data_IF_807127722241
#
_entry.id   IF_807127722241
#
_cell.length_a   1.000
_cell.length_b   1.000
_cell.length_c   1.000
_cell.angle_alpha   90.00
_cell.angle_beta   90.00
_cell.angle_gamma   90.00
#
_symmetry.space_group_name_H-M   'P 1'
#
loop_
_entity.id
_entity.type
_entity.pdbx_description
1 polymer ?
#
# COMPACT_ATOMS: atom_id res chain seq x y z
N UNK A 1 9.43 9.25 12.31
CA UNK A 1 8.39 9.81 11.39
C UNK A 1 7.89 9.10 10.30
N UNK A 2 9.44 8.43 9.58
CA UNK A 2 9.25 6.92 8.61
C UNK A 2 8.25 6.61 9.21
N UNK A 3 8.98 5.83 10.73
CA UNK A 3 8.71 4.40 11.21
C UNK A 3 7.24 4.69 11.75
N UNK A 4 6.29 5.57 11.66
CA UNK A 4 4.96 5.76 11.50
C UNK A 4 4.32 5.45 10.55
N UNK A 5 4.90 6.09 9.27
CA UNK A 5 3.88 6.35 7.95
C UNK A 5 4.36 5.29 6.87
N UNK A 6 5.55 4.41 7.22
CA UNK A 6 5.39 3.13 6.09
C UNK A 6 4.79 2.00 6.97
N UNK A 7 4.71 1.48 7.70
CA UNK A 7 3.93 0.67 8.48
C UNK A 7 2.44 0.88 7.96
N UNK A 8 1.56 1.97 7.69
CA UNK A 8 0.78 2.39 7.21
C UNK A 8 0.17 1.52 5.86
N UNK A 9 1.12 2.34 4.56
CA UNK A 9 1.74 1.83 3.58
C UNK A 9 1.43 0.76 3.00
N UNK A 10 2.25 -0.08 3.98
CA UNK A 10 2.32 -1.09 3.94
C UNK A 10 1.18 -2.23 4.41
N UNK A 11 0.20 -1.97 4.84
CA UNK A 11 -0.91 -2.66 5.24
C UNK A 11 -1.95 -2.33 4.29
N UNK A 12 -2.16 -0.75 4.21
CA UNK A 12 -3.17 -0.23 2.69
C UNK A 12 -2.24 -1.11 1.50
N UNK A 13 -1.43 -1.48 1.05
CA UNK A 13 -1.35 -2.49 0.08
C UNK A 13 -1.04 -3.87 0.03
N UNK A 14 -1.01 -4.27 1.03
CA UNK A 14 -1.53 -5.90 1.57
C UNK A 14 -2.88 -5.62 1.76
N UNK A 15 -4.04 -4.62 1.74
CA UNK A 15 -5.16 -5.08 2.27
C UNK A 15 -5.56 -4.89 0.01
N UNK A 16 -5.01 -4.03 -0.29
CA UNK A 16 -5.22 -3.82 -2.09
C UNK A 16 -4.75 -4.98 -2.87
N UNK A 17 -3.73 -6.27 -2.35
CA UNK A 17 -3.38 -7.36 -3.20
C UNK A 17 -4.27 -8.35 -2.15
N UNK A 18 -4.97 -8.26 -0.88
CA UNK A 18 -5.56 -9.43 -0.25
C UNK A 18 -6.92 -9.18 -1.16
N UNK A 19 -7.27 -8.11 -1.60
CA UNK A 19 -8.41 -7.71 -2.08
C UNK A 19 -9.25 -8.02 -3.41
N UNK A 20 -7.79 -7.99 -4.15
CA UNK A 20 -7.86 -8.17 -5.74
C UNK A 20 -7.27 -9.77 -6.23
N UNK A 21 -6.79 -9.97 -5.43
CA UNK A 21 -6.51 -11.45 -5.40
C UNK A 21 -7.49 -12.45 -4.51
N UNK A 22 -8.10 -11.82 -3.25
CA UNK A 22 -8.84 -12.89 -2.85
C UNK A 22 -10.51 -12.75 -3.61
N UNK A 23 -10.55 -11.47 -4.28
CA UNK A 23 -11.88 -12.09 -5.06
C UNK A 23 -11.56 -12.46 -6.00
N UNK A 24 -10.54 -12.92 -6.88
CA UNK A 24 -10.30 -14.14 -7.61
C UNK A 24 -9.73 -15.32 -7.26
N UNK A 25 -9.64 -15.63 -5.66
CA UNK A 25 -9.21 -16.85 -5.27
C UNK A 25 -9.80 -17.38 -4.67
N UNK A 26 -10.58 -18.74 -5.20
CA UNK A 26 -11.69 -20.18 -4.59
C UNK A 26 -11.02 -20.99 -4.74
N UNK A 27 -9.57 -20.87 -5.38
CA UNK A 27 -8.86 -22.14 -5.84
C UNK A 27 -7.30 -21.56 -5.61
N UNK A 28 -6.75 -22.23 -5.28
CA UNK A 28 -5.14 -22.73 -5.55
C UNK A 28 -3.68 -22.28 -3.80
N UNK A 29 -3.64 -23.23 -3.22
CA UNK A 29 -2.44 -23.72 -2.39
C UNK A 29 -1.59 -22.80 -2.55
N UNK A 30 -1.11 -22.10 -3.67
CA UNK A 30 -0.22 -21.37 -3.78
C UNK A 30 -0.17 -19.66 -3.19
N UNK A 31 -1.65 -19.35 -3.23
CA UNK A 31 -1.88 -17.84 -2.85
C UNK A 31 -1.37 -17.50 -0.89
N UNK A 32 -1.67 -18.73 -0.12
CA UNK A 32 -1.51 -18.57 0.80
C UNK A 32 0.38 -18.72 1.00
N UNK A 33 0.97 -19.35 0.41
CA UNK A 33 2.48 -19.35 0.45
C UNK A 33 3.07 -17.91 -0.18
N UNK A 34 2.08 -17.22 -0.99
CA UNK A 34 2.49 -15.70 -1.55
C UNK A 34 2.11 -14.59 -0.90
N UNK A 35 1.33 -15.17 0.41
CA UNK A 35 0.68 -13.70 1.32
C UNK A 35 1.60 -14.06 2.58
N UNK A 36 2.03 -15.17 2.51
CA UNK A 36 3.21 -15.59 3.71
C UNK A 36 4.16 -15.05 3.26
N UNK A 37 4.90 -14.65 2.45
CA UNK A 37 5.47 -14.44 1.71
C UNK A 37 6.09 -12.77 1.70
N UNK A 38 4.63 -12.20 1.32
CA UNK A 38 4.56 -11.00 1.05
C UNK A 38 4.79 -10.47 2.74
N UNK A 39 3.78 -11.24 3.64
CA UNK A 39 4.15 -10.81 4.97
C UNK A 39 5.61 -11.07 5.16
N UNK A 40 6.16 -11.61 4.97
CA UNK A 40 7.83 -12.20 5.95
C UNK A 40 8.95 -10.86 5.05
N UNK A 41 8.63 -10.40 3.80
CA UNK A 41 9.22 -9.15 3.40
C UNK A 41 9.13 -8.14 3.75
N UNK A 42 7.73 -7.90 4.22
CA UNK A 42 7.09 -6.34 5.09
C UNK A 42 7.69 -6.52 6.52
N UNK A 43 7.74 -7.53 6.85
CA UNK A 43 8.83 -7.32 8.69
C UNK A 43 9.76 -7.42 8.69
N UNK A 44 10.82 -7.79 7.09
CA UNK A 44 12.16 -7.58 7.43
C UNK A 44 12.25 -6.21 6.74
N UNK A 45 11.26 -5.16 6.34
CA UNK A 45 11.80 -4.29 5.30
C UNK A 45 11.00 -3.38 7.26
N UNK A 46 10.54 -3.47 7.38
CA UNK A 46 9.93 -2.58 8.88
C UNK A 46 11.31 -2.79 10.17
N UNK A 47 11.79 -3.94 10.23
CA UNK A 47 13.16 -4.09 10.85
C UNK A 47 13.92 -3.56 10.92
N UNK A 48 14.40 -3.37 9.18
CA UNK A 48 15.52 -2.29 8.10
C UNK A 48 15.13 -0.77 8.62
N UNK A 49 13.67 -0.07 8.66
CA UNK A 49 13.63 1.13 8.94
C UNK A 49 13.84 1.26 10.36
N UNK A 50 13.43 0.30 11.24
CA UNK A 50 13.64 0.70 12.51
C UNK A 50 14.99 0.65 13.38
N UNK A 51 16.06 -0.07 12.44
CA UNK A 51 17.47 0.29 12.64
C UNK A 51 17.82 1.36 12.00
N UNK A 52 17.66 2.17 10.80
CA UNK A 52 17.35 3.18 10.09
C UNK A 52 17.45 4.06 11.35
N UNK A 53 16.21 4.27 11.55
CA UNK A 53 15.92 5.53 12.18
C UNK A 53 16.29 5.47 14.00
N UNK A 54 16.98 4.66 14.57
CA UNK A 54 17.94 4.76 15.62
C UNK A 54 19.35 5.24 15.18
N UNK A 55 19.52 5.37 13.71
CA UNK A 55 20.51 5.49 13.26
C UNK A 55 20.53 7.20 12.51
N UNK A 56 19.63 7.44 12.55
CA UNK A 56 19.09 8.87 11.74
C UNK A 56 20.07 9.94 12.46
N UNK A 57 20.21 10.02 13.66
CA UNK A 57 20.90 11.09 14.68
C UNK A 57 22.44 11.12 14.41
N UNK A 58 22.96 9.67 14.04
CA UNK A 58 24.31 9.96 14.32
C UNK A 58 24.94 9.95 12.65
N UNK A 59 24.08 9.48 11.56
CA UNK A 59 24.60 9.23 10.31
C UNK A 59 23.31 9.72 9.55
N UNK A 60 24.15 10.95 9.19
CA UNK A 60 23.24 12.08 8.19
C UNK A 60 23.15 11.30 6.63
N UNK A 61 23.72 10.25 5.86
CA UNK A 61 23.42 9.28 4.71
C UNK A 61 22.15 8.90 5.14
N UNK A 62 21.81 8.08 6.49
CA UNK A 62 21.02 7.65 7.01
C UNK A 62 19.44 7.94 7.01
N UNK A 63 19.91 9.59 7.89
CA UNK A 63 18.83 10.35 7.80
C UNK A 63 18.53 10.98 6.30
N UNK A 64 18.96 11.21 5.75
CA UNK A 64 18.82 11.72 4.05
C UNK A 64 18.08 10.78 3.08
N UNK A 65 18.01 9.56 3.65
CA UNK A 65 17.56 8.36 3.22
C UNK A 65 16.08 8.49 3.86
N UNK A 66 15.90 8.30 4.80
CA UNK A 66 14.63 8.51 5.47
C UNK A 66 13.53 9.50 4.99
N UNK A 67 14.24 10.88 4.84
CA UNK A 67 13.26 11.78 4.46
C UNK A 67 12.98 11.81 3.07
N UNK A 68 13.82 10.94 2.01
CA UNK A 68 13.18 10.53 0.49
C UNK A 68 12.39 9.32 0.47
N UNK A 69 12.78 8.78 1.89
CA UNK A 69 11.48 7.58 2.23
C UNK A 69 10.31 8.26 2.27
N UNK A 70 10.08 9.18 4.01
CA UNK A 70 9.31 9.71 3.93
C UNK A 70 8.25 10.49 2.70
N UNK A 71 8.71 10.78 1.83
CA UNK A 71 8.43 12.08 0.16
C UNK A 71 7.76 10.35 -0.29
N UNK A 72 8.21 9.68 -0.82
CA UNK A 72 8.17 8.48 -1.18
C UNK A 72 6.98 8.24 -0.88
N UNK A 73 6.61 8.04 0.23
CA UNK A 73 5.55 7.25 1.30
C UNK A 73 4.03 8.26 1.00
N UNK A 74 4.12 9.61 0.77
CA UNK A 74 3.32 10.24 0.68
C UNK A 74 2.93 10.30 -0.70
N UNK A 75 3.70 10.13 -1.55
CA UNK A 75 3.54 10.26 -3.45
C UNK A 75 2.36 8.39 -3.08
N UNK A 76 2.76 7.35 -2.70
CA UNK A 76 2.38 5.97 -2.15
C UNK A 76 0.97 6.12 -2.07
N UNK A 77 0.73 6.87 -1.04
CA UNK A 77 -0.84 7.22 -0.16
C UNK A 77 -1.90 7.91 -1.13
N UNK A 78 -1.51 9.20 -1.90
CA UNK A 78 -1.84 9.34 -2.84
C UNK A 78 -2.10 8.97 -4.25
N UNK A 79 -1.36 7.60 -4.38
CA UNK A 79 -1.51 6.44 -5.46
C UNK A 79 -2.74 5.53 -5.25
N UNK A 80 -2.52 5.22 -4.03
CA UNK A 80 -3.48 4.33 -3.59
C UNK A 80 -4.92 4.65 -2.98
N UNK A 81 -4.83 5.87 -2.87
CA UNK A 81 -6.17 6.40 -3.10
C UNK A 81 -6.39 6.68 -4.15
N UNK A 82 -6.45 7.00 -5.22
CA UNK A 82 -6.50 6.88 -6.77
C UNK A 82 -6.81 5.92 -7.36
N UNK A 83 -6.44 4.67 -6.45
CA UNK A 83 -6.50 3.47 -6.93
C UNK A 83 -7.82 3.04 -6.15
N UNK A 84 -7.93 3.01 -5.43
CA UNK A 84 -8.96 2.45 -4.20
C UNK A 84 -10.58 3.71 -4.41
N UNK A 85 -10.47 4.63 -5.43
CA UNK A 85 -11.63 5.15 -5.77
C UNK A 85 -11.78 4.51 -7.51
N UNK A 86 -10.81 4.37 -8.16
CA UNK A 86 -10.95 3.63 -9.58
C UNK A 86 -11.69 2.21 -9.37
N UNK A 87 -11.15 1.72 -8.38
CA UNK A 87 -11.64 0.20 -7.69
C UNK A 87 -13.35 0.46 -8.03
N UNK A 88 -13.58 1.62 -7.06
CA UNK A 88 -14.91 1.32 -6.20
C UNK A 88 -15.81 2.10 -7.13
N UNK A 89 -15.73 2.41 -8.21
CA UNK A 89 -16.68 2.85 -9.11
C UNK A 89 -17.61 1.69 -9.57
N UNK A 90 -18.83 1.76 -8.87
CA UNK A 90 -20.19 1.68 -9.34
C UNK A 90 -20.26 1.94 -11.03
N UNK A 91 -20.56 1.39 -11.91
CA UNK A 91 -20.69 1.96 -12.87
C UNK A 91 -22.23 3.15 -12.80
N UNK A 92 -22.07 4.27 -12.52
CA UNK A 92 -22.89 4.93 -12.81
C UNK A 92 -22.74 5.51 -14.15
N UNK A 93 -23.43 4.85 -14.94
CA UNK A 93 -23.48 5.29 -16.17
C UNK A 93 -25.17 5.94 -15.84
N UNK A 94 -24.36 6.97 -16.13
CA UNK A 94 -26.19 7.93 -16.00
C UNK A 94 -27.04 7.43 -17.37
N UNK A 95 -28.12 6.75 -16.94
CA UNK A 95 -29.73 6.55 -18.14
C UNK A 95 -30.01 7.95 -17.87
N UNK A 96 -29.17 8.89 -18.62
CA UNK A 96 -30.19 9.80 -19.37
C UNK A 96 -31.07 9.36 -20.73
N UNK A 97 -32.35 8.68 -20.59
CA UNK A 97 -33.61 8.89 -21.23
C UNK A 97 -34.51 8.88 -19.96
N UNK A 98 -35.82 9.47 -20.75
CA UNK A 98 -36.19 10.43 -21.66
C UNK A 98 -37.17 10.92 -21.24
N UNK A 99 -37.63 12.32 -20.74
CA UNK A 99 -38.25 13.28 -20.24
C UNK A 99 -38.79 14.19 -21.24
N UNK A 100 -39.22 13.32 -22.51
CA UNK A 100 -40.75 14.43 -23.91
C UNK A 100 -41.86 13.56 -23.43
N UNK A 101 -43.05 13.43 -23.02
CA UNK A 101 -44.05 14.11 -23.42
C UNK A 101 -44.49 14.97 -22.84
#
# INVERSE_FOLDING_TARGET
MAELFVPKIIDELGDVVVNQLGEKINLVMGVEEEVANIKRKLETIQSVLHDAERRRQKEKPVAKWLEELEDITYEMDDVLDEWNIKIQKPKYEGTRHCGTR
#
